data_IF_239272410002
#
_entry.id   IF_239272410002
#
_cell.length_a   1.000
_cell.length_b   1.000
_cell.length_c   1.000
_cell.angle_alpha   90.00
_cell.angle_beta   90.00
_cell.angle_gamma   90.00
#
_symmetry.space_group_name_H-M   'P 1'
#
loop_
_entity.id
_entity.type
_entity.pdbx_description
1 polymer ?
#
# COMPACT_ATOMS: atom_id res chain seq x y z
N UNK A 1 -24.87 -2.95 -8.97
CA UNK A 1 -24.42 -4.02 -10.43
C UNK A 1 -23.60 -4.99 -9.72
N UNK A 2 -23.44 -6.03 -10.89
CA UNK A 2 -22.51 -7.07 -10.43
C UNK A 2 -21.16 -6.85 -10.61
N UNK A 3 -20.03 -6.84 -9.88
CA UNK A 3 -18.58 -6.21 -9.99
C UNK A 3 -18.37 -7.21 -11.63
N UNK A 4 -16.90 -6.20 -11.81
CA UNK A 4 -15.92 -6.79 -13.35
C UNK A 4 -15.67 -7.90 -12.85
N UNK A 5 -15.45 -9.06 -13.50
CA UNK A 5 -14.13 -10.37 -13.25
C UNK A 5 -13.14 -9.97 -13.75
N UNK A 6 -11.56 -10.19 -13.47
CA UNK A 6 -10.94 -10.07 -13.97
C UNK A 6 -9.77 -10.85 -13.25
N UNK A 7 -8.76 -11.57 -14.35
CA UNK A 7 -7.64 -12.36 -13.76
C UNK A 7 -5.97 -11.12 -13.24
N UNK A 8 -5.88 -10.91 -11.79
CA UNK A 8 -4.22 -10.65 -11.68
C UNK A 8 -3.76 -11.55 -10.21
N UNK A 9 -2.32 -10.93 -9.75
CA UNK A 9 -2.06 -10.92 -8.31
C UNK A 9 -2.64 -10.53 -7.31
N UNK A 10 -2.12 -10.66 -6.82
CA UNK A 10 -2.30 -9.71 -4.96
C UNK A 10 -1.43 -8.43 -5.14
N UNK A 11 -0.32 -8.06 -5.75
CA UNK A 11 0.44 -7.02 -5.79
C UNK A 11 -0.26 -6.31 -6.91
N UNK A 12 -1.17 -6.65 -8.01
CA UNK A 12 -1.72 -6.04 -8.92
C UNK A 12 -3.00 -5.44 -8.60
N UNK A 13 -3.75 -6.11 -7.82
CA UNK A 13 -5.06 -6.13 -6.75
C UNK A 13 -4.52 -4.61 -6.05
N UNK A 14 -4.10 -4.66 -5.00
CA UNK A 14 -3.75 -3.90 -3.92
C UNK A 14 -3.17 -2.46 -4.54
N UNK A 15 -2.07 -2.49 -5.62
CA UNK A 15 -2.13 -1.40 -6.65
C UNK A 15 -3.32 -1.00 -7.46
N UNK A 16 -3.90 -1.84 -7.97
CA UNK A 16 -5.69 -1.38 -8.64
C UNK A 16 -6.53 -0.30 -7.72
N UNK A 17 -6.47 -0.95 -6.12
CA UNK A 17 -7.43 -0.47 -5.16
C UNK A 17 -6.69 0.84 -4.50
N UNK A 18 -5.21 0.95 -3.75
CA UNK A 18 -4.60 1.76 -3.65
C UNK A 18 -4.45 2.85 -4.36
N UNK A 19 -4.11 2.78 -5.80
CA UNK A 19 -4.15 3.79 -6.86
C UNK A 19 -5.26 4.84 -6.97
N UNK A 20 -6.74 3.92 -6.87
CA UNK A 20 -7.71 5.67 -6.40
C UNK A 20 -7.80 5.96 -5.56
N UNK A 21 -7.21 6.16 -4.30
CA UNK A 21 -7.39 6.63 -3.17
C UNK A 21 -5.84 7.65 -2.90
N UNK A 22 -4.83 7.40 -3.88
CA UNK A 22 -3.40 7.84 -3.39
C UNK A 22 -3.14 9.25 -4.39
N UNK A 23 -2.61 10.29 -3.89
CA UNK A 23 -1.90 11.36 -4.63
C UNK A 23 -0.75 11.40 -5.20
N UNK A 24 0.12 10.75 -4.05
CA UNK A 24 1.57 10.45 -4.21
C UNK A 24 1.80 9.55 -3.86
N UNK A 25 2.32 8.52 -4.66
CA UNK A 25 3.14 7.49 -4.41
C UNK A 25 4.64 7.97 -4.40
N UNK A 26 5.03 7.41 -2.72
CA UNK A 26 6.74 8.13 -2.60
C UNK A 26 7.05 6.13 -2.50
N UNK A 27 8.34 5.44 -3.07
CA UNK A 27 8.64 4.58 -3.62
C UNK A 27 10.24 4.10 -3.24
N UNK A 28 10.45 3.29 -3.30
CA UNK A 28 11.66 2.22 -3.37
C UNK A 28 11.70 1.23 -3.38
N UNK A 29 11.46 0.28 -4.58
CA UNK A 29 10.76 -0.91 -4.89
C UNK A 29 11.45 -1.83 -4.15
N UNK A 30 11.22 -3.02 -3.49
CA UNK A 30 11.37 -4.36 -2.80
C UNK A 30 11.03 -5.54 -3.32
N UNK A 31 11.35 -6.33 -3.43
CA UNK A 31 11.12 -8.05 -3.66
C UNK A 31 10.17 -8.13 -2.10
N UNK A 32 9.10 -8.68 -2.44
CA UNK A 32 8.28 -9.28 -3.34
C UNK A 32 7.15 -8.04 -3.52
N UNK A 33 7.11 -6.42 -3.28
CA UNK A 33 6.09 -5.58 -3.69
C UNK A 33 6.53 -5.14 -4.86
N UNK A 34 7.86 -4.72 -5.33
CA UNK A 34 8.09 -4.30 -6.51
C UNK A 34 7.02 -3.81 -7.54
N UNK A 35 6.33 -5.24 -7.34
CA UNK A 35 5.26 -4.84 -8.52
C UNK A 35 4.17 -3.84 -8.43
N UNK A 36 3.62 -4.10 -6.96
CA UNK A 36 3.04 -2.77 -6.89
C UNK A 36 3.10 -1.30 -7.45
N UNK A 37 4.49 -0.98 -7.10
CA UNK A 37 4.78 0.32 -7.51
C UNK A 37 4.78 0.27 -8.99
N UNK A 38 5.77 -0.24 -9.61
CA UNK A 38 5.22 -0.47 -10.95
C UNK A 38 4.18 -0.27 -11.66
N UNK A 39 3.22 -1.00 -11.23
CA UNK A 39 1.69 -0.67 -11.81
C UNK A 39 1.38 1.14 -11.75
N UNK A 40 1.52 1.07 -10.12
CA UNK A 40 1.41 2.38 -10.06
C UNK A 40 1.81 3.75 -10.74
N UNK A 41 3.63 3.27 -10.84
CA UNK A 41 4.32 3.96 -12.35
C UNK A 41 3.77 4.23 -13.87
N UNK A 42 3.67 2.37 -14.23
CA UNK A 42 2.78 2.75 -15.35
C UNK A 42 1.61 3.21 -15.84
N UNK A 43 0.60 3.20 -14.68
CA UNK A 43 -0.71 3.67 -15.01
C UNK A 43 -0.63 5.18 -14.84
N UNK A 44 0.59 5.93 -13.87
CA UNK A 44 0.25 7.70 -13.90
C UNK A 44 1.04 7.39 -15.14
N UNK A 45 2.01 6.93 -15.73
CA UNK A 45 2.55 7.25 -16.83
C UNK A 45 1.26 7.68 -18.14
N UNK A 46 0.71 6.59 -18.06
CA UNK A 46 -0.41 6.53 -19.32
C UNK A 46 -1.66 7.71 -18.90
N UNK A 47 -1.59 8.18 -17.92
CA UNK A 47 -2.50 9.50 -17.82
C UNK A 47 -3.88 8.59 -16.75
N UNK A 48 -3.74 7.99 -16.19
CA UNK A 48 -4.87 6.79 -15.61
C UNK A 48 -5.21 7.84 -14.40
N UNK A 49 -6.21 8.16 -13.93
CA UNK A 49 -6.92 9.42 -12.95
C UNK A 49 -7.38 8.21 -11.57
N UNK A 50 -6.69 8.65 -11.20
CA UNK A 50 -7.50 8.17 -9.33
C UNK A 50 -8.70 8.87 -9.01
N UNK A 51 -9.82 8.81 -8.36
CA UNK A 51 -10.93 9.26 -7.73
C UNK A 51 -11.10 10.91 -7.84
N UNK A 52 -9.80 11.22 -7.19
CA UNK A 52 -9.72 12.74 -6.96
C UNK A 52 -9.99 13.48 -8.80
N UNK A 53 -9.52 12.56 -9.82
CA UNK A 53 -9.37 13.39 -10.98
C UNK A 53 -8.30 13.87 -11.16
N UNK A 54 -6.99 13.05 -10.63
CA UNK A 54 -5.65 13.69 -10.78
C UNK A 54 -4.91 12.15 -11.25
N UNK A 55 -3.74 12.47 -11.37
CA UNK A 55 -2.99 11.48 -12.36
C UNK A 55 -2.00 11.31 -10.69
N UNK A 56 -1.98 10.19 -10.50
CA UNK A 56 -1.00 9.70 -8.91
C UNK A 56 0.58 10.49 -9.51
N UNK A 57 0.86 11.24 -8.50
CA UNK A 57 2.41 11.75 -8.71
C UNK A 57 3.64 10.53 -8.20
N UNK A 58 4.15 10.19 -9.17
CA UNK A 58 5.37 8.95 -8.29
C UNK A 58 6.92 9.82 -7.94
N UNK A 59 7.06 9.22 -6.84
CA UNK A 59 8.51 10.03 -6.92
C UNK A 59 9.37 8.38 -5.55
N UNK A 60 10.39 8.26 -7.29
CA UNK A 60 11.59 7.16 -6.82
C UNK A 60 12.37 7.89 -5.63
N UNK A 61 12.43 7.56 -4.73
CA UNK A 61 13.93 7.23 -3.19
C UNK A 61 15.19 7.03 -3.65
N UNK A 62 16.12 7.29 -2.54
CA UNK A 62 17.41 6.65 -2.80
C UNK A 62 17.13 5.23 -1.87
N UNK A 63 15.90 5.45 -0.73
CA UNK A 63 15.85 4.16 -0.15
C UNK A 63 15.12 3.78 0.52
N UNK A 64 14.06 3.37 1.41
CA UNK A 64 13.09 2.90 2.31
C UNK A 64 12.86 4.19 3.21
N UNK A 65 13.85 3.99 4.02
CA UNK A 65 13.84 5.52 4.46
C UNK A 65 13.62 6.63 4.05
N UNK A 66 14.20 7.37 3.00
CA UNK A 66 13.71 8.12 2.10
C UNK A 66 12.20 8.57 1.66
N UNK A 67 11.64 7.22 1.33
CA UNK A 67 10.84 6.87 0.96
C UNK A 67 9.44 7.42 1.91
N UNK A 68 10.05 6.96 3.60
CA UNK A 68 8.95 6.44 4.32
C UNK A 68 9.35 8.50 4.85
N UNK A 69 10.12 9.29 5.06
CA UNK A 69 10.23 10.71 4.94
C UNK A 69 9.60 11.49 3.96
N UNK A 70 9.57 10.98 2.78
CA UNK A 70 8.64 11.52 1.66
C UNK A 70 6.93 11.78 2.23
N UNK A 71 6.81 9.93 2.16
CA UNK A 71 5.48 10.01 2.51
C UNK A 71 5.15 10.86 3.89
N UNK A 72 6.10 10.55 5.05
CA UNK A 72 5.68 11.89 5.94
C UNK A 72 5.15 13.37 5.80
N UNK A 73 6.42 13.78 4.92
CA UNK A 73 6.44 14.97 4.84
C UNK A 73 5.10 15.56 3.31
N UNK A 74 4.97 14.30 2.67
CA UNK A 74 3.72 14.70 1.92
C UNK A 74 2.24 14.27 2.80
N UNK A 75 2.13 14.28 3.69
CA UNK A 75 1.52 13.51 4.42
C UNK A 75 0.85 15.12 4.98
N UNK A 76 1.90 15.43 5.51
CA UNK A 76 2.11 16.60 6.68
C UNK A 76 1.45 17.80 5.86
N UNK A 77 1.56 17.88 4.17
CA UNK A 77 1.36 19.01 3.44
C UNK A 77 0.18 18.55 3.17
N UNK A 78 -0.67 17.77 3.35
CA UNK A 78 -2.49 17.80 3.31
C UNK A 78 -2.43 16.69 1.78
N UNK A 79 -1.65 16.13 1.25
CA UNK A 79 -1.54 14.92 0.14
C UNK A 79 -1.56 13.48 0.94
N UNK A 80 -2.79 12.72 0.33
CA UNK A 80 -3.29 11.56 0.16
C UNK A 80 -1.91 10.03 -0.02
N UNK A 81 -0.92 9.70 0.67
CA UNK A 81 0.07 9.35 0.28
C UNK A 81 0.89 7.82 0.70
N UNK A 82 0.97 7.15 -0.36
CA UNK A 82 0.91 5.61 -0.14
C UNK A 82 2.38 5.34 -0.54
N UNK A 83 3.18 4.13 -0.11
CA UNK A 83 4.12 3.05 -0.54
C UNK A 83 3.80 2.31 -0.35
N UNK A 84 4.78 1.60 -0.88
CA UNK A 84 4.89 -0.64 -0.88
C UNK A 84 6.05 -0.65 -0.46
N UNK A 85 6.28 -1.95 0.69
CA UNK A 85 7.46 -2.16 0.49
C UNK A 85 7.36 -3.89 1.28
N UNK A 86 8.48 -4.23 2.30
CA UNK A 86 8.81 -5.46 2.47
C UNK A 86 9.92 -5.61 3.34
N UNK A 87 9.74 -6.81 4.32
CA UNK A 87 11.17 -7.20 4.98
C UNK A 87 11.70 -5.46 5.25
N UNK A 88 13.21 -5.38 5.21
CA UNK A 88 14.07 -4.62 6.08
C UNK A 88 13.63 -3.19 5.07
N UNK A 89 12.87 -3.19 4.21
CA UNK A 89 12.45 -2.01 4.03
C UNK A 89 11.43 -1.13 4.51
N UNK A 90 10.61 -1.99 5.00
CA UNK A 90 9.56 -1.67 6.10
C UNK A 90 10.43 -1.46 7.63
N UNK A 91 11.29 -2.31 7.88
CA UNK A 91 12.28 -2.18 9.39
C UNK A 91 13.08 -0.40 9.03
N UNK A 92 13.64 -0.15 7.94
CA UNK A 92 14.01 1.05 8.14
C UNK A 92 12.93 2.45 7.69
N UNK A 93 11.43 1.95 7.81
CA UNK A 93 10.30 3.01 7.61
C UNK A 93 9.86 2.90 9.10
N UNK A 94 10.59 2.38 10.20
CA UNK A 94 9.60 2.25 11.34
C UNK A 94 9.81 3.58 12.50
N UNK A 95 11.07 4.41 12.22
CA UNK A 95 11.65 5.54 12.77
C UNK A 95 10.30 6.75 12.26
N UNK A 96 9.91 6.81 11.13
CA UNK A 96 8.59 7.50 10.58
C UNK A 96 7.41 7.00 10.71
N UNK A 97 6.63 5.50 10.68
CA UNK A 97 5.79 4.96 11.03
C UNK A 97 5.67 5.81 12.48
N UNK A 98 6.52 5.91 13.18
CA UNK A 98 5.87 6.35 14.94
C UNK A 98 5.71 8.02 14.70
N UNK A 99 6.41 8.82 13.66
CA UNK A 99 5.81 10.31 13.64
C UNK A 99 3.96 10.00 13.13
N UNK A 100 4.39 9.33 11.98
CA UNK A 100 3.30 9.55 11.22
C UNK A 100 2.12 9.06 11.98
N UNK A 101 2.08 8.02 13.32
CA UNK A 101 1.01 7.84 13.77
C UNK A 101 0.95 8.42 15.33
N UNK A 102 2.02 8.52 15.43
CA UNK A 102 2.05 10.44 16.80
C UNK A 102 1.39 11.78 15.95
N UNK A 103 1.71 12.17 14.49
CA UNK A 103 0.88 13.22 14.25
C UNK A 103 -0.79 12.68 13.41
N UNK A 104 -0.74 11.62 13.73
CA UNK A 104 -2.19 11.04 13.66
C UNK A 104 -2.62 11.43 12.17
N UNK A 105 -1.62 11.11 10.95
CA UNK A 105 -1.56 11.30 9.38
C UNK A 105 -1.63 9.71 8.73
N UNK A 106 -3.19 10.18 7.77
CA UNK A 106 -3.83 8.88 7.21
C UNK A 106 -2.98 8.11 6.08
N UNK A 107 -1.38 7.84 6.34
CA UNK A 107 -1.24 7.30 5.36
C UNK A 107 -1.26 5.73 5.19
N UNK A 108 -1.38 4.65 4.13
CA UNK A 108 -1.40 3.56 3.91
C UNK A 108 -0.16 3.22 3.36
N UNK A 109 0.74 1.78 4.07
CA UNK A 109 1.84 1.33 3.85
C UNK A 109 1.41 0.19 3.45
N UNK A 110 1.43 -0.03 1.97
CA UNK A 110 1.34 -1.42 1.52
C UNK A 110 2.87 -2.25 1.85
N UNK A 111 2.25 -3.75 1.81
CA UNK A 111 3.35 -4.93 2.14
C UNK A 111 2.97 -6.03 1.91
N UNK A 112 3.86 -6.67 0.56
CA UNK A 112 4.07 -8.19 0.49
C UNK A 112 4.79 -8.56 1.30
N UNK A 113 4.32 -9.01 2.50
CA UNK A 113 5.04 -9.34 4.15
C UNK A 113 6.25 -10.69 3.84
N UNK A 114 7.53 -9.89 3.66
CA UNK A 114 8.79 -11.38 3.60
C UNK A 114 9.59 -11.05 4.69
N UNK A 115 10.03 -12.35 5.34
CA UNK A 115 11.14 -12.85 6.21
C UNK A 115 12.54 -11.90 6.20
N UNK A 116 12.68 -11.60 7.31
CA UNK A 116 13.77 -11.27 7.67
C UNK A 116 15.17 -11.06 7.49
N UNK A 117 16.16 -10.92 6.55
CA UNK A 117 17.62 -11.41 6.70
C UNK A 117 17.52 -11.39 7.89
N UNK A 118 18.51 -12.58 8.74
CA UNK A 118 18.93 -12.76 9.81
C UNK A 118 20.61 -13.90 9.57
N UNK A 119 20.60 -14.88 9.16
CA UNK A 119 21.24 -15.87 8.93
C UNK A 119 21.52 -16.46 7.60
N UNK A 120 20.78 -15.74 6.51
CA UNK A 120 20.70 -16.05 5.11
C UNK A 120 19.23 -15.14 4.79
N UNK A 121 19.59 -14.56 3.28
CA UNK A 121 18.69 -14.10 3.00
C UNK A 121 17.56 -14.91 2.16
N UNK A 122 16.29 -14.49 3.18
CA UNK A 122 14.86 -15.27 2.14
C UNK A 122 14.56 -14.23 1.45
N UNK A 123 13.64 -14.52 0.19
CA UNK A 123 12.59 -13.53 -0.06
C UNK A 123 11.12 -14.16 -0.03
N UNK A 124 10.93 -15.40 0.35
CA UNK A 124 9.52 -15.78 0.63
C UNK A 124 8.69 -14.95 2.18
N UNK A 125 7.21 -15.14 1.73
CA UNK A 125 6.67 -14.57 3.12
C UNK A 125 6.99 -15.63 3.89
N UNK A 126 6.72 -14.37 5.37
CA UNK A 126 6.89 -14.26 6.65
C UNK A 126 6.41 -12.90 7.34
N UNK A 127 5.98 -12.99 8.81
CA UNK A 127 5.40 -11.71 8.93
C UNK A 127 6.31 -11.32 9.97
N UNK A 128 7.49 -11.80 9.82
CA UNK A 128 8.42 -10.72 10.63
C UNK A 128 8.88 -9.58 10.62
N UNK A 129 8.65 -9.32 9.58
CA UNK A 129 9.00 -7.35 9.37
C UNK A 129 7.86 -6.95 9.59
N UNK A 130 6.54 -7.05 9.38
CA UNK A 130 5.15 -6.31 9.90
C UNK A 130 4.97 -6.44 11.17
N UNK A 131 5.87 -7.77 12.06
CA UNK A 131 4.99 -7.75 13.49
C UNK A 131 6.40 -7.21 14.18
N UNK A 132 7.58 -6.89 13.52
CA UNK A 132 8.56 -5.69 13.94
C UNK A 132 7.92 -4.28 14.09
N UNK A 133 6.45 -3.78 13.60
CA UNK A 133 6.11 -2.52 13.43
C UNK A 133 5.20 -2.08 14.16
N UNK A 134 4.66 -3.89 14.96
CA UNK A 134 3.28 -3.23 16.14
C UNK A 134 2.92 -2.37 17.22
N UNK A 135 4.30 -2.14 17.35
CA UNK A 135 4.69 -0.80 18.49
C UNK A 135 5.06 0.41 17.91
N UNK A 136 4.35 0.56 16.32
CA UNK A 136 4.92 2.29 15.61
C UNK A 136 3.64 2.77 16.20
N UNK A 137 2.35 2.37 16.49
CA UNK A 137 0.66 3.17 16.41
C UNK A 137 -0.08 2.67 15.60
N UNK A 138 0.74 2.27 14.56
CA UNK A 138 0.13 2.07 13.00
C UNK A 138 -1.26 0.84 12.99
N UNK A 139 -2.31 0.82 12.71
CA UNK A 139 -2.95 -0.29 12.52
C UNK A 139 -2.32 -0.91 11.46
N UNK A 140 -3.13 -2.21 12.08
CA UNK A 140 -2.52 -3.70 10.57
C UNK A 140 -3.31 -4.35 10.37
N UNK A 141 -4.03 -4.26 8.78
CA UNK A 141 -5.02 -5.28 8.09
C UNK A 141 -4.13 -6.10 7.43
N UNK A 142 -4.66 -7.50 8.01
CA UNK A 142 -4.35 -8.72 7.11
C UNK A 142 -5.30 -9.04 5.82
N UNK A 143 -4.34 -9.65 5.07
CA UNK A 143 -5.42 -10.55 4.19
C UNK A 143 -5.10 -11.73 3.35
N UNK A 144 -5.46 -12.33 2.89
CA UNK A 144 -5.50 -14.18 2.98
C UNK A 144 -5.19 -14.75 1.46
N UNK A 145 -6.06 -13.62 1.09
CA UNK A 145 -6.30 -13.88 -0.45
C UNK A 145 -6.71 -13.26 -1.14
N UNK A 146 -6.29 -12.93 -2.68
CA UNK A 146 -6.23 -11.29 -3.65
C UNK A 146 -7.76 -10.91 -3.84
N UNK A 147 -8.55 -12.11 -3.69
CA UNK A 147 -9.98 -11.00 -3.20
C UNK A 147 -9.96 -10.06 -2.06
N UNK A 148 -9.33 -11.11 -1.17
CA UNK A 148 -9.10 -9.76 0.64
C UNK A 148 -8.45 -8.39 0.02
N UNK A 149 -7.76 -8.80 -0.38
CA UNK A 149 -6.27 -8.03 -1.18
C UNK A 149 -7.41 -6.69 -2.04
N UNK A 150 -8.04 -7.29 -3.02
CA UNK A 150 -8.82 -6.05 -3.81
C UNK A 150 -9.81 -5.43 -2.61
N UNK A 151 -10.69 -5.86 -1.89
CA UNK A 151 -11.82 -5.60 -0.96
C UNK A 151 -10.96 -5.08 0.50
N UNK A 152 -10.17 -5.36 0.92
CA UNK A 152 -9.44 -4.88 1.95
C UNK A 152 -8.86 -3.60 1.31
N UNK A 153 -8.18 -3.12 0.87
CA UNK A 153 -7.61 -2.53 0.52
C UNK A 153 -8.19 -1.33 0.40
N UNK A 154 -9.22 -0.81 -0.04
CA UNK A 154 -10.18 0.71 0.10
C UNK A 154 -10.40 0.52 1.60
N UNK A 155 -10.75 -0.43 2.18
CA UNK A 155 -11.00 0.01 3.73
C UNK A 155 -9.65 0.24 4.82
N UNK A 156 -8.45 -0.18 4.47
CA UNK A 156 -7.38 0.34 4.61
C UNK A 156 -7.43 1.82 4.45
N UNK A 157 -7.60 2.48 3.29
CA UNK A 157 -7.10 4.11 3.03
C UNK A 157 -8.87 4.63 3.71
N UNK A 158 -9.94 4.40 3.35
CA UNK A 158 -11.19 4.78 3.81
C UNK A 158 -10.89 4.74 5.58
N UNK A 159 -10.78 3.76 5.98
CA UNK A 159 -10.17 3.73 7.77
C UNK A 159 -8.78 4.45 8.27
N UNK A 160 -8.12 4.87 7.40
CA UNK A 160 -6.93 5.62 7.64
C UNK A 160 -7.59 6.71 7.55
N UNK A 161 -8.64 7.47 7.07
CA UNK A 161 -8.94 8.91 6.64
C UNK A 161 -9.75 9.10 8.03
N UNK A 162 -10.42 7.74 8.42
CA UNK A 162 -11.67 8.53 9.29
C UNK A 162 -11.09 8.25 10.73
N UNK A 163 -10.18 7.07 11.00
CA UNK A 163 -9.59 6.62 12.04
C UNK A 163 -8.52 7.95 12.46
N UNK A 164 -8.03 8.78 11.40
CA UNK A 164 -6.56 9.52 11.34
C UNK A 164 -5.10 8.86 12.26
N UNK A 165 -5.05 7.72 11.71
CA UNK A 165 -4.12 7.08 11.72
C UNK A 165 -3.30 6.28 10.55
N UNK A 166 -2.47 6.06 10.20
CA UNK A 166 -1.59 5.00 9.36
C UNK A 166 -1.89 3.44 9.62
N UNK A 167 -2.09 3.12 8.08
CA UNK A 167 -2.17 1.56 7.86
C UNK A 167 -1.39 0.71 7.85
N UNK A 168 -0.89 -0.33 8.43
CA UNK A 168 -0.14 -1.21 7.28
C UNK A 168 -1.03 -2.41 6.88
N UNK A 169 -1.09 -2.35 5.36
CA UNK A 169 -2.04 -3.29 5.00
C UNK A 169 -1.29 -4.31 4.28
N UNK A 170 -1.00 -5.92 4.50
CA UNK A 170 -0.30 -6.81 4.54
C UNK A 170 -0.81 -8.05 4.07
N UNK A 171 -0.27 -8.76 2.75
CA UNK A 171 -0.66 -10.24 2.29
C UNK A 171 0.92 -10.81 2.40
N UNK A 172 0.73 -12.15 2.11
CA UNK A 172 1.99 -12.74 1.97
C UNK A 172 2.72 -12.38 1.00
N UNK A 173 3.86 -12.43 1.13
CA UNK A 173 4.82 -12.28 0.14
C UNK A 173 4.85 -13.63 -0.89
N UNK A 174 4.66 -13.80 -2.19
CA UNK A 174 5.07 -14.69 -2.86
C UNK A 174 3.85 -15.61 -2.89
N UNK A 175 2.93 -15.97 -1.77
CA UNK A 175 1.63 -16.46 -2.10
C UNK A 175 1.11 -15.74 -2.39
N UNK A 176 0.06 -14.57 -1.25
CA UNK A 176 -0.83 -14.10 -2.11
C UNK A 176 -0.27 -13.06 -2.79
N UNK A 177 0.63 -12.29 -3.19
CA UNK A 177 1.15 -11.63 -3.58
C UNK A 177 1.28 -11.67 -5.39
N UNK A 178 1.75 -12.67 -5.35
CA UNK A 178 2.06 -13.79 -7.23
C UNK A 178 0.86 -15.02 -7.25
N UNK A 179 -0.03 -14.81 -6.47
CA UNK A 179 -1.45 -15.87 -6.64
C UNK A 179 -1.83 -15.28 -7.84
N UNK A 180 -2.12 -15.76 -9.02
CA UNK A 180 -3.19 -15.98 -9.54
C UNK A 180 -4.07 -16.05 -9.65
N UNK A 181 -5.49 -15.35 -9.49
CA UNK A 181 -6.58 -15.23 -9.33
C UNK A 181 -7.71 -14.96 -10.16
N UNK A 182 -9.49 -15.45 -10.44
CA UNK A 182 -9.98 -14.59 -11.21
C UNK A 182 -10.77 -13.91 -10.07
N UNK A 183 -11.18 -12.76 -9.86
CA UNK A 183 -11.71 -12.05 -8.79
C UNK A 183 -12.86 -11.04 -8.94
N UNK A 184 -13.37 -10.64 -8.10
CA UNK A 184 -14.04 -9.91 -8.67
C UNK A 184 -13.33 -8.20 -8.32
N UNK A 185 -13.64 -7.13 -9.29
CA UNK A 185 -12.71 -5.61 -9.15
C UNK A 185 -13.64 -4.55 -9.05
N UNK A 186 -13.34 -3.63 -7.77
CA UNK A 186 -13.63 -2.61 -8.09
C UNK A 186 -13.79 -1.40 -9.56
N UNK A 187 -14.68 -1.35 -9.73
CA UNK A 187 -15.04 0.10 -10.47
C UNK A 187 -14.38 1.35 -9.67
N UNK A 188 -13.66 2.42 -10.38
CA UNK A 188 -12.77 3.25 -9.73
C UNK A 188 -14.97 4.85 -9.45
N UNK A 189 -15.58 4.39 -9.60
CA UNK A 189 -16.80 5.29 -9.37
C UNK A 189 -17.92 4.85 -7.87
N UNK A 190 -17.44 3.28 -7.94
CA UNK A 190 -17.80 2.44 -6.46
C UNK A 190 -16.93 2.79 -5.80
N UNK A 191 -15.53 2.64 -5.91
CA UNK A 191 -14.46 3.43 -4.68
C UNK A 191 -14.56 4.96 -4.53
N UNK A 192 -15.18 5.73 -4.78
CA UNK A 192 -15.41 6.89 -4.72
C UNK A 192 -16.85 7.26 -4.01
N UNK A 193 -17.56 6.57 -3.92
CA UNK A 193 -19.04 6.28 -3.07
C UNK A 193 -18.69 5.22 -2.07
N UNK A 194 -16.97 5.03 -1.44
CA UNK A 194 -17.13 5.04 -0.39
C UNK A 194 -15.99 6.21 0.48
N UNK A 195 -15.79 7.00 -0.22
CA UNK A 195 -14.94 8.10 0.61
C UNK A 195 -15.73 9.86 0.80
N UNK A 196 -15.87 10.17 1.59
CA UNK A 196 -16.79 11.21 1.71
C UNK A 196 -16.33 12.10 1.17
N UNK A 197 -16.71 13.17 0.38
CA UNK A 197 -15.70 14.02 -0.25
C UNK A 197 -15.82 15.35 0.22
N UNK A 198 -16.96 15.79 1.00
CA UNK A 198 -16.83 16.99 1.25
C UNK A 198 -16.08 17.58 2.68
#
# INVERSE_FOLDING_TARGET
MARKMKTMDGNQAAAHASYAYTEVAAIYPITPSSVMPEHVDEWATEGRKNIFGETVQVTEMQSEAGAAGAVHGSLAAGALTTTFTASQGLLLMIPNLYKVAGEQLPGVFHVSARALASHALSIFGDHSDVYACRQTGAAMLCESSVQEVMDLTPVAHCAALKGKLPFINFFDGFRTSHEIQKIETWDYEDLKDLVDMD
#
